data_IF_995083600108
#
_entry.id   IF_995083600108
#
_cell.length_a   1.000
_cell.length_b   1.000
_cell.length_c   1.000
_cell.angle_alpha   90.00
_cell.angle_beta   90.00
_cell.angle_gamma   90.00
#
_symmetry.space_group_name_H-M   'P 1'
#
loop_
_entity.id
_entity.type
_entity.pdbx_description
1 polymer ?
#
# COMPACT_ATOMS: atom_id res chain seq x y z
N UNK A 1 -12.46 -33.37 17.83
CA UNK A 1 -13.57 -33.77 18.76
C UNK A 1 -14.51 -33.03 19.24
N UNK A 2 -16.02 -33.23 19.74
CA UNK A 2 -16.81 -32.71 20.14
C UNK A 2 -15.94 -32.27 21.77
N UNK A 3 -17.20 -31.04 21.74
CA UNK A 3 -16.62 -30.15 23.05
C UNK A 3 -17.82 -29.99 23.80
N UNK A 4 -18.17 -30.14 24.62
CA UNK A 4 -20.05 -29.89 25.72
C UNK A 4 -19.63 -28.75 26.40
N UNK A 5 -20.85 -27.34 26.63
CA UNK A 5 -20.33 -26.70 27.63
C UNK A 5 -21.82 -26.23 27.58
N UNK A 6 -21.81 -24.63 28.74
CA UNK A 6 -23.19 -24.26 28.72
C UNK A 6 -23.02 -22.62 28.89
N UNK A 7 -23.77 -22.10 28.37
CA UNK A 7 -23.73 -20.65 28.70
C UNK A 7 -25.10 -20.20 29.45
N UNK A 8 -24.69 -19.22 30.36
CA UNK A 8 -25.40 -18.82 31.44
C UNK A 8 -26.38 -17.52 31.01
N UNK A 9 -27.59 -16.89 30.98
CA UNK A 9 -27.49 -16.04 30.54
C UNK A 9 -28.61 -15.80 32.21
N UNK A 10 -27.42 -14.56 32.90
CA UNK A 10 -28.18 -14.14 34.20
C UNK A 10 -28.79 -12.65 33.97
N UNK A 11 -30.19 -12.76 34.42
CA UNK A 11 -30.80 -11.43 34.25
C UNK A 11 -31.23 -11.07 35.33
N UNK A 12 -31.36 -9.53 36.11
CA UNK A 12 -31.58 -9.00 37.15
C UNK A 12 -32.53 -9.21 37.85
N UNK A 13 -33.66 -9.84 37.18
CA UNK A 13 -35.44 -9.91 37.09
C UNK A 13 -36.03 -11.03 36.70
N UNK A 14 -35.07 -11.88 36.76
CA UNK A 14 -35.41 -13.43 36.06
C UNK A 14 -34.55 -14.08 36.06
N UNK A 15 -35.07 -15.73 36.19
CA UNK A 15 -34.35 -16.40 36.55
C UNK A 15 -33.52 -17.13 35.30
N UNK A 16 -31.94 -17.31 35.88
CA UNK A 16 -30.88 -17.61 35.27
C UNK A 16 -31.32 -18.44 33.98
N UNK A 17 -30.83 -18.40 32.92
CA UNK A 17 -31.35 -18.71 31.63
C UNK A 17 -30.14 -20.02 31.21
N UNK A 18 -30.10 -21.43 30.56
CA UNK A 18 -28.97 -21.61 30.85
C UNK A 18 -29.28 -22.42 29.29
N UNK A 19 -28.08 -22.43 28.26
CA UNK A 19 -27.87 -22.86 27.13
C UNK A 19 -27.16 -23.85 27.18
N UNK A 20 -27.44 -25.24 26.69
CA UNK A 20 -26.44 -26.29 26.50
C UNK A 20 -25.70 -25.84 24.75
N UNK A 21 -24.79 -26.08 25.12
CA UNK A 21 -24.17 -25.66 23.79
C UNK A 21 -22.53 -26.85 22.98
N UNK A 22 -22.77 -27.11 21.96
CA UNK A 22 -21.74 -28.41 21.69
C UNK A 22 -21.12 -27.45 20.49
N UNK A 23 -20.14 -27.82 20.32
CA UNK A 23 -18.79 -27.69 19.67
C UNK A 23 -17.74 -28.40 18.86
N UNK A 24 -17.93 -28.86 17.34
CA UNK A 24 -17.30 -30.16 16.97
C UNK A 24 -16.20 -29.79 16.32
N UNK A 25 -15.04 -29.85 17.21
CA UNK A 25 -13.96 -29.19 16.39
C UNK A 25 -13.30 -30.45 15.62
N UNK A 26 -13.07 -30.20 14.14
CA UNK A 26 -12.09 -30.93 13.08
C UNK A 26 -10.76 -30.92 13.14
N UNK A 27 -10.22 -32.26 12.76
CA UNK A 27 -8.90 -32.69 13.00
C UNK A 27 -8.14 -32.18 11.72
N UNK A 28 -8.09 -30.53 12.35
CA UNK A 28 -7.21 -29.83 10.99
C UNK A 28 -7.02 -28.53 11.97
N UNK A 29 -5.92 -27.97 11.78
CA UNK A 29 -5.19 -26.94 12.34
C UNK A 29 -5.62 -25.43 11.32
N UNK A 30 -5.99 -24.42 11.88
CA UNK A 30 -5.91 -23.43 10.86
C UNK A 30 -4.32 -22.56 10.74
N UNK A 31 -3.99 -22.10 10.13
CA UNK A 31 -2.38 -22.04 9.81
C UNK A 31 -2.53 -20.96 10.22
N UNK A 32 -1.27 -20.30 11.50
CA UNK A 32 -0.94 -19.51 11.86
C UNK A 32 -1.48 -17.61 10.66
N UNK A 33 -0.70 -17.61 9.56
CA UNK A 33 -1.35 -16.60 8.85
C UNK A 33 -2.37 -17.02 7.82
N UNK A 34 -3.25 -16.47 7.59
CA UNK A 34 -4.10 -16.90 6.90
C UNK A 34 -3.82 -17.14 5.27
N UNK A 35 -4.03 -18.07 4.68
CA UNK A 35 -3.46 -18.10 3.23
C UNK A 35 -4.63 -17.58 2.51
N UNK A 36 -5.55 -17.25 2.50
CA UNK A 36 -6.43 -16.62 2.16
C UNK A 36 -5.94 -15.04 1.75
N UNK A 37 -5.40 -15.03 0.59
CA UNK A 37 -5.43 -13.36 -0.29
C UNK A 37 -6.92 -12.86 0.01
N UNK A 38 -7.47 -12.79 0.98
CA UNK A 38 -9.01 -12.57 0.57
C UNK A 38 -9.53 -10.98 1.06
N UNK A 39 -9.54 -10.59 -0.30
CA UNK A 39 -9.33 -8.97 -0.25
C UNK A 39 -10.55 -8.23 -0.20
N UNK A 40 -11.35 -8.87 1.11
CA UNK A 40 -12.67 -8.29 1.63
C UNK A 40 -11.80 -7.38 2.56
N UNK A 41 -11.70 -5.86 2.49
CA UNK A 41 -11.17 -5.18 3.43
C UNK A 41 -10.56 -4.03 2.40
N UNK A 42 -10.82 -2.92 2.35
CA UNK A 42 -10.52 -1.26 1.96
C UNK A 42 -10.18 -0.37 2.28
N UNK A 43 -9.68 0.53 1.64
CA UNK A 43 -9.06 1.94 1.85
C UNK A 43 -10.45 3.31 2.53
N UNK A 44 -11.68 2.66 2.85
CA UNK A 44 -13.18 3.35 2.72
C UNK A 44 -12.90 4.43 3.96
N UNK A 45 -11.43 4.52 5.36
CA UNK A 45 -11.17 4.97 5.69
C UNK A 45 -11.17 6.69 5.41
N UNK A 46 -10.64 6.71 4.17
CA UNK A 46 -9.84 7.89 3.23
C UNK A 46 -10.44 7.69 2.20
N UNK A 47 -10.44 6.66 1.51
CA UNK A 47 -11.33 7.02 -0.04
C UNK A 47 -12.44 7.12 -0.10
N UNK A 48 -13.58 8.39 -0.44
CA UNK A 48 -14.41 8.47 -0.92
C UNK A 48 -14.87 7.26 -1.85
N UNK A 49 -16.62 6.89 -1.80
CA UNK A 49 -16.79 6.07 -2.62
C UNK A 49 -17.07 6.59 -4.26
N UNK A 50 -17.21 5.65 -5.25
CA UNK A 50 -17.42 6.35 -6.41
C UNK A 50 -18.10 8.03 -7.27
N UNK A 51 -19.09 8.15 -6.36
CA UNK A 51 -19.89 9.77 -6.34
C UNK A 51 -19.08 10.63 -5.79
N UNK A 52 -19.68 11.60 -6.48
CA UNK A 52 -18.61 13.05 -5.37
C UNK A 52 -19.41 13.67 -4.15
N UNK A 53 -20.27 13.12 -4.19
CA UNK A 53 -21.16 13.28 -2.83
C UNK A 53 -20.85 12.08 -1.75
N UNK A 54 -20.24 10.80 -2.01
CA UNK A 54 -19.98 10.15 -1.09
C UNK A 54 -18.50 10.93 -0.19
N UNK A 55 -18.94 10.12 0.94
CA UNK A 55 -18.03 11.06 2.02
C UNK A 55 -17.25 9.69 2.54
N UNK A 56 -15.83 9.46 3.16
CA UNK A 56 -15.61 8.61 3.55
C UNK A 56 -15.81 8.56 4.69
N UNK A 57 -15.94 7.28 5.38
CA UNK A 57 -16.21 6.77 6.56
C UNK A 57 -15.35 7.44 7.98
N UNK A 58 -14.89 8.52 7.84
CA UNK A 58 -14.12 9.46 9.02
C UNK A 58 -14.95 10.61 8.85
N UNK A 59 -15.48 11.22 8.11
CA UNK A 59 -16.31 12.31 8.03
C UNK A 59 -17.79 11.75 8.35
N UNK A 60 -18.05 11.01 8.20
CA UNK A 60 -19.34 10.13 9.23
C UNK A 60 -19.29 9.73 10.15
N UNK A 61 -17.67 9.66 11.20
CA UNK A 61 -17.86 10.27 12.27
C UNK A 61 -17.39 11.43 13.19
N UNK A 62 -17.34 12.02 12.19
CA UNK A 62 -17.27 13.55 12.14
C UNK A 62 -15.61 14.20 12.91
N UNK A 63 -14.64 13.14 12.69
CA UNK A 63 -13.05 13.03 13.18
C UNK A 63 -12.48 13.99 12.47
N UNK A 64 -11.79 15.13 13.25
CA UNK A 64 -10.79 15.78 12.05
C UNK A 64 -9.53 16.41 12.46
N UNK A 65 -9.65 15.57 13.98
CA UNK A 65 -7.73 15.29 14.44
C UNK A 65 -7.01 14.05 14.33
N UNK A 66 -5.65 14.45 14.07
CA UNK A 66 -4.44 13.22 13.88
C UNK A 66 -5.07 12.54 14.79
N UNK A 67 -4.84 12.36 16.21
CA UNK A 67 -5.29 11.37 17.24
C UNK A 67 -6.46 10.87 17.12
N UNK A 68 -7.92 11.04 16.50
CA UNK A 68 -9.29 10.86 16.32
C UNK A 68 -8.93 9.63 15.23
N UNK A 69 -8.34 10.24 14.11
CA UNK A 69 -8.33 9.68 12.74
C UNK A 69 -7.66 8.62 12.86
N UNK A 70 -6.38 8.17 13.39
CA UNK A 70 -5.46 7.15 14.07
C UNK A 70 -6.19 5.98 15.11
N UNK A 71 -6.84 6.90 16.04
CA UNK A 71 -7.64 5.53 16.53
C UNK A 71 -8.99 5.23 16.04
N UNK A 72 -9.70 5.95 15.08
CA UNK A 72 -10.30 5.29 14.09
C UNK A 72 -9.90 4.85 13.64
N UNK A 73 -9.12 4.77 12.53
CA UNK A 73 -8.68 4.29 11.94
C UNK A 73 -8.22 2.43 12.13
N UNK A 74 -7.47 2.83 13.25
CA UNK A 74 -6.82 1.11 13.93
C UNK A 74 -8.12 0.17 14.75
N UNK A 75 -8.92 0.90 15.51
CA UNK A 75 -10.37 0.18 15.35
C UNK A 75 -10.78 -0.52 14.30
N UNK A 76 -11.22 0.15 12.83
CA UNK A 76 -11.17 -0.71 12.01
C UNK A 76 -10.45 -2.00 11.16
N UNK A 77 -9.08 -1.42 11.18
CA UNK A 77 -7.84 -2.30 10.70
C UNK A 77 -7.91 -3.57 11.46
N UNK A 78 -8.10 -2.89 13.16
CA UNK A 78 -7.78 -4.08 13.95
C UNK A 78 -8.77 -5.22 13.52
N UNK A 79 -10.39 -5.04 13.95
CA UNK A 79 -11.69 -5.88 13.58
C UNK A 79 -11.45 -6.59 11.97
N UNK A 80 -10.65 -5.74 11.19
CA UNK A 80 -10.09 -6.45 9.71
C UNK A 80 -9.54 -7.48 10.12
N UNK A 81 -8.19 -7.18 11.06
CA UNK A 81 -7.36 -8.12 10.39
C UNK A 81 -7.53 -9.51 11.74
N UNK A 82 -8.78 -9.24 12.71
CA UNK A 82 -9.19 -10.17 13.62
C UNK A 82 -9.82 -10.99 12.95
N UNK A 83 -10.76 -10.93 12.28
CA UNK A 83 -11.72 -11.51 11.20
C UNK A 83 -10.94 -12.41 9.82
N UNK A 84 -9.58 -11.91 9.89
CA UNK A 84 -9.01 -12.53 8.57
C UNK A 84 -9.38 -11.62 7.04
N UNK A 85 -9.68 -10.39 7.34
CA UNK A 85 -9.84 -9.63 6.34
C UNK A 85 -9.15 -8.39 5.82
N UNK A 86 -8.59 -7.98 5.07
CA UNK A 86 -7.31 -7.44 4.50
C UNK A 86 -7.32 -6.10 4.61
N UNK A 87 -6.56 -5.35 5.41
CA UNK A 87 -6.33 -4.48 6.11
C UNK A 87 -5.19 -3.21 5.29
N UNK A 88 -5.63 -2.94 3.59
CA UNK A 88 -4.41 -2.56 3.01
C UNK A 88 -3.84 -1.42 3.35
N UNK A 89 -4.33 -0.70 4.06
CA UNK A 89 -3.78 1.02 4.65
C UNK A 89 -3.44 0.62 6.12
N UNK A 90 -2.65 0.23 6.93
CA UNK A 90 -2.57 -0.29 7.92
C UNK A 90 -1.56 0.96 8.40
N UNK A 91 -0.70 1.23 7.28
CA UNK A 91 0.39 2.33 7.19
C UNK A 91 0.01 3.33 7.14
N UNK A 92 -1.52 3.50 6.27
CA UNK A 92 -1.83 5.51 6.00
C UNK A 92 -1.54 6.28 6.85
N UNK A 93 -2.07 6.11 7.77
CA UNK A 93 -1.66 7.14 9.04
C UNK A 93 -0.91 7.36 9.94
N UNK A 94 0.12 6.11 9.75
CA UNK A 94 1.37 6.11 10.69
C UNK A 94 2.29 6.94 9.93
N UNK A 95 3.06 7.99 10.29
CA UNK A 95 4.10 8.71 9.95
C UNK A 95 5.19 7.82 9.92
N UNK A 96 6.28 8.07 9.45
CA UNK A 96 7.70 7.73 10.00
C UNK A 96 8.63 9.46 9.72
N UNK A 97 9.07 9.41 10.58
CA UNK A 97 9.96 10.35 11.04
C UNK A 97 11.11 10.61 9.68
N UNK A 98 11.28 11.98 8.63
CA UNK A 98 12.38 12.13 8.26
C UNK A 98 12.22 13.49 7.80
N UNK A 99 13.53 13.93 7.63
CA UNK A 99 14.29 15.64 7.27
C UNK A 99 14.74 15.49 5.72
N UNK A 100 14.70 16.40 5.23
CA UNK A 100 15.40 16.86 3.83
C UNK A 100 16.20 17.63 3.67
N UNK A 101 16.72 17.64 2.71
CA UNK A 101 17.99 19.30 2.02
C UNK A 101 17.62 18.92 0.69
N UNK A 102 17.46 20.57 0.36
CA UNK A 102 17.29 20.48 -1.45
C UNK A 102 18.78 19.91 -1.90
N UNK A 103 18.65 19.56 -3.26
CA UNK A 103 20.59 19.52 -4.14
C UNK A 103 20.87 21.07 -3.70
N UNK A 104 22.61 21.14 -3.34
CA UNK A 104 22.91 22.34 -3.04
C UNK A 104 23.21 23.22 -4.11
N UNK A 105 23.56 22.32 -5.73
CA UNK A 105 23.84 23.30 -7.17
C UNK A 105 22.55 23.30 -7.42
N UNK A 106 21.15 23.37 -6.92
CA UNK A 106 20.08 23.46 -7.22
C UNK A 106 19.19 22.27 -8.12
N UNK A 107 18.12 22.43 -8.39
CA UNK A 107 17.05 21.85 -9.41
C UNK A 107 17.41 21.42 -10.95
N UNK A 108 17.56 20.22 -12.09
CA UNK A 108 17.93 20.40 -12.72
C UNK A 108 18.92 20.51 -13.35
N UNK A 109 19.87 19.93 -12.17
CA UNK A 109 21.48 20.01 -12.90
C UNK A 109 22.28 18.77 -12.53
N UNK A 110 22.36 18.29 -13.56
CA UNK A 110 23.03 16.84 -13.67
C UNK A 110 24.84 17.06 -12.88
N UNK A 111 24.95 17.19 -12.07
CA UNK A 111 26.26 17.08 -11.30
C UNK A 111 26.28 16.31 -9.95
N UNK A 112 27.58 15.84 -10.25
CA UNK A 112 28.25 15.15 -9.08
C UNK A 112 28.32 15.84 -8.00
N UNK A 113 27.44 14.89 -6.70
CA UNK A 113 26.97 15.41 -5.18
C UNK A 113 25.82 16.47 -5.45
N UNK A 114 25.14 16.58 -6.53
CA UNK A 114 24.16 17.53 -6.61
C UNK A 114 22.71 16.37 -6.56
N UNK A 115 22.48 15.79 -5.21
CA UNK A 115 21.20 15.19 -4.88
C UNK A 115 20.47 15.48 -3.79
N UNK A 116 19.58 15.61 -3.46
CA UNK A 116 18.88 15.47 -2.41
C UNK A 116 19.77 14.64 -1.19
N UNK A 117 19.47 15.33 -0.21
CA UNK A 117 19.75 14.97 1.40
C UNK A 117 18.64 14.09 2.26
N UNK A 118 18.45 12.70 2.44
CA UNK A 118 17.69 12.86 3.47
C UNK A 118 17.96 11.52 5.06
N UNK A 119 17.74 12.13 5.44
CA UNK A 119 18.35 12.56 7.42
C UNK A 119 17.49 12.09 8.32
N UNK A 120 17.48 12.23 9.30
CA UNK A 120 16.88 11.84 10.78
C UNK A 120 15.79 11.14 10.73
N UNK A 121 16.06 10.17 10.57
CA UNK A 121 14.65 8.41 9.66
C UNK A 121 14.36 8.00 11.66
N UNK A 122 13.34 8.53 11.81
CA UNK A 122 12.30 7.86 12.74
C UNK A 122 11.36 6.72 12.62
N UNK A 123 11.48 5.51 12.63
CA UNK A 123 10.59 4.65 12.01
C UNK A 123 9.94 4.14 13.78
N UNK A 124 9.88 4.82 14.53
CA UNK A 124 9.22 4.43 15.85
C UNK A 124 7.92 3.84 16.24
N UNK A 125 7.11 5.23 15.53
CA UNK A 125 5.81 4.57 15.16
C UNK A 125 5.32 3.80 14.15
N UNK A 126 5.71 3.96 13.24
CA UNK A 126 5.90 2.97 12.18
C UNK A 126 6.02 1.48 12.65
N UNK A 127 7.08 1.19 13.50
CA UNK A 127 7.37 -0.37 13.71
C UNK A 127 6.38 -0.66 14.81
N UNK A 128 5.94 -0.12 15.38
CA UNK A 128 4.91 -0.13 16.69
C UNK A 128 3.74 -0.64 16.04
N UNK A 129 3.70 0.22 14.82
CA UNK A 129 2.11 -0.10 14.05
C UNK A 129 2.33 -1.97 13.57
N UNK A 130 3.44 -1.65 12.79
CA UNK A 130 3.83 -2.99 11.72
C UNK A 130 3.74 -4.32 12.75
N UNK A 131 4.44 -3.84 14.38
CA UNK A 131 4.68 -4.96 15.02
C UNK A 131 3.33 -5.57 15.40
N UNK A 132 2.59 -4.28 15.75
CA UNK A 132 0.84 -4.71 16.52
C UNK A 132 0.51 -5.41 14.86
N UNK A 133 0.22 -5.08 13.73
CA UNK A 133 -0.65 -5.47 13.21
C UNK A 133 0.46 -7.01 12.19
N UNK A 134 1.42 -6.92 11.92
CA UNK A 134 2.05 -8.20 11.21
C UNK A 134 2.83 -9.66 12.15
N UNK A 135 3.21 -8.89 13.29
CA UNK A 135 3.43 -9.96 14.39
C UNK A 135 2.75 -10.13 15.56
N UNK A 136 1.75 -8.81 15.88
CA UNK A 136 0.31 -9.69 16.92
C UNK A 136 -0.97 -10.40 15.98
N UNK A 137 -1.26 -9.64 15.02
CA UNK A 137 -2.45 -9.75 14.21
C UNK A 137 -2.32 -10.96 13.11
N UNK A 138 -0.80 -11.29 12.96
CA UNK A 138 -0.25 -12.08 11.57
C UNK A 138 -0.76 -11.68 10.07
N UNK A 139 -0.89 -9.88 10.31
CA UNK A 139 -1.42 -9.52 8.56
C UNK A 139 -0.22 -9.85 7.98
N UNK A 140 -0.16 -10.66 6.43
CA UNK A 140 1.00 -10.93 5.66
C UNK A 140 1.05 -9.86 4.36
N UNK A 141 0.40 -9.04 4.69
CA UNK A 141 0.22 -7.93 3.47
C UNK A 141 0.15 -6.93 3.62
N UNK A 142 0.39 -5.69 3.32
CA UNK A 142 0.58 -3.99 3.30
C UNK A 142 1.10 -3.55 2.26
N UNK A 143 0.37 -2.65 1.63
CA UNK A 143 0.70 -1.77 1.06
C UNK A 143 1.84 -0.55 0.99
N UNK A 144 2.71 -0.32 0.32
CA UNK A 144 3.72 0.27 0.96
C UNK A 144 3.63 1.90 0.49
N UNK A 145 3.23 1.68 -1.17
CA UNK A 145 2.96 3.04 -2.06
C UNK A 145 1.78 2.36 -2.52
N UNK A 146 1.11 3.08 -3.21
CA UNK A 146 -0.13 2.90 -4.18
C UNK A 146 0.48 4.04 -5.20
N UNK A 147 0.42 3.68 -6.62
CA UNK A 147 0.80 4.79 -7.54
C UNK A 147 -0.23 4.54 -8.65
N UNK A 148 -0.32 5.09 -9.68
CA UNK A 148 -0.50 5.34 -11.36
C UNK A 148 0.40 5.28 -12.19
N UNK A 149 0.36 4.55 -13.59
CA UNK A 149 1.46 4.78 -14.39
C UNK A 149 1.74 6.26 -14.84
N UNK A 150 1.00 6.96 -15.17
CA UNK A 150 0.51 8.44 -15.59
C UNK A 150 1.28 9.30 -14.40
N UNK A 151 1.54 9.00 -13.06
CA UNK A 151 2.28 9.51 -12.35
C UNK A 151 3.54 9.04 -11.13
N UNK A 152 3.70 7.85 -11.85
CA UNK A 152 4.50 6.77 -11.18
C UNK A 152 6.42 7.88 -11.41
N UNK A 153 6.48 8.48 -12.20
CA UNK A 153 7.34 9.96 -11.88
C UNK A 153 7.58 10.88 -11.16
N UNK A 154 6.21 10.98 -10.20
CA UNK A 154 5.73 11.66 -9.47
C UNK A 154 6.45 11.02 -8.17
N UNK A 155 7.66 11.78 -7.73
CA UNK A 155 7.50 11.32 -5.63
C UNK A 155 7.15 12.23 -4.72
N UNK A 156 6.46 11.78 -3.93
CA UNK A 156 5.48 12.57 -3.19
C UNK A 156 5.51 12.55 -1.77
N UNK A 157 6.82 12.12 -1.45
CA UNK A 157 6.93 11.91 0.10
C UNK A 157 8.14 12.27 0.66
N UNK A 158 8.47 13.94 0.06
CA UNK A 158 9.14 14.59 0.45
C UNK A 158 8.02 15.41 1.74
N UNK A 159 8.38 14.97 3.44
CA UNK A 159 7.94 15.95 3.96
C UNK A 159 7.70 17.93 3.94
N UNK A 160 6.28 18.21 4.29
CA UNK A 160 5.72 19.96 4.51
C UNK A 160 6.09 20.16 5.34
N UNK A 161 5.29 21.14 6.16
CA UNK A 161 4.91 21.66 7.52
C UNK A 161 3.50 20.55 7.78
N UNK A 162 3.46 20.69 8.69
CA UNK A 162 1.58 20.08 8.73
C UNK A 162 0.45 20.88 8.30
N UNK A 163 -0.17 20.04 7.72
CA UNK A 163 -1.58 20.23 7.08
C UNK A 163 -2.64 20.63 7.89
N UNK A 164 -2.91 22.16 7.72
CA UNK A 164 -4.29 22.29 8.49
C UNK A 164 -5.37 23.24 7.03
N UNK A 165 -6.30 22.51 7.08
CA UNK A 165 -6.99 21.58 7.38
C UNK A 165 -6.31 19.90 7.13
N UNK A 166 -6.51 19.26 7.99
CA UNK A 166 -5.81 17.54 7.72
C UNK A 166 -6.57 17.12 6.27
N UNK A 167 -5.56 16.28 5.54
CA UNK A 167 -6.11 15.87 4.15
C UNK A 167 -6.83 14.89 4.13
N UNK A 168 -8.23 14.61 3.80
CA UNK A 168 -8.36 13.92 3.47
C UNK A 168 -8.68 12.56 2.77
N UNK A 169 -7.92 13.48 1.54
CA UNK A 169 -7.53 12.24 0.17
C UNK A 169 -6.11 12.60 -0.14
N UNK A 170 -5.41 11.18 0.41
CA UNK A 170 -3.67 11.65 0.13
C UNK A 170 -4.06 10.66 -1.06
N UNK A 171 -4.42 11.07 -2.02
CA UNK A 171 -4.78 10.56 -3.74
C UNK A 171 -2.89 9.37 -3.85
N UNK A 172 -3.08 8.54 -4.16
CA UNK A 172 -2.04 7.72 -4.84
C UNK A 172 -0.99 7.31 -3.48
N UNK A 173 -1.25 7.32 -2.17
CA UNK A 173 0.00 6.92 -1.64
C UNK A 173 -0.62 6.63 -0.30
N UNK A 174 0.14 5.46 0.33
CA UNK A 174 -0.48 4.60 1.58
C UNK A 174 0.51 4.24 2.45
N UNK A 175 1.51 5.56 2.94
CA UNK A 175 1.89 5.89 4.49
C UNK A 175 1.20 7.45 4.61
N UNK A 176 1.32 7.34 6.16
CA UNK A 176 1.06 8.87 6.97
C UNK A 176 1.34 10.50 6.37
N UNK A 177 1.96 10.15 5.92
CA UNK A 177 2.61 11.98 5.45
C UNK A 177 1.66 12.58 4.67
N UNK A 178 0.93 12.02 3.99
CA UNK A 178 0.38 12.97 2.71
C UNK A 178 -1.19 13.24 3.53
N UNK A 179 -1.47 12.59 5.02
CA UNK A 179 -2.35 13.23 5.03
C UNK A 179 -2.51 14.19 6.32
N UNK A 180 -1.43 14.08 7.27
CA UNK A 180 -0.99 14.91 8.10
C UNK A 180 -0.14 16.41 7.94
N UNK A 181 0.33 15.82 6.31
CA UNK A 181 1.11 17.06 6.01
C UNK A 181 1.21 17.46 4.84
N UNK A 182 1.73 18.89 4.25
CA UNK A 182 1.40 19.40 3.03
C UNK A 182 2.74 18.11 2.10
N UNK A 183 2.18 18.05 0.89
CA UNK A 183 2.93 17.33 0.28
C UNK A 183 4.02 17.97 -0.56
N UNK A 184 5.44 18.00 -0.52
CA UNK A 184 6.41 18.43 -1.84
C UNK A 184 6.39 17.23 -2.51
N UNK A 185 6.23 17.52 -3.88
CA UNK A 185 6.19 17.03 -5.20
C UNK A 185 7.25 16.94 -6.05
N UNK A 186 8.07 16.03 -6.40
CA UNK A 186 9.18 16.12 -7.49
C UNK A 186 9.42 15.29 -8.01
N UNK A 187 9.24 15.75 -9.72
CA UNK A 187 9.30 15.01 -10.67
C UNK A 187 10.65 15.53 -11.50
N UNK A 188 10.86 14.18 -12.58
CA UNK A 188 11.62 14.47 -13.32
C UNK A 188 10.89 14.70 -15.03
N UNK A 189 10.12 14.65 -15.15
CA UNK A 189 9.22 14.76 -15.95
C UNK A 189 7.55 15.90 -16.07
N UNK A 190 7.80 16.78 -16.14
CA UNK A 190 6.36 17.72 -15.97
C UNK A 190 5.82 17.44 -17.41
N UNK A 191 4.05 17.54 -17.21
CA UNK A 191 3.15 17.71 -18.68
C UNK A 191 2.64 18.71 -18.34
N UNK A 192 2.07 19.26 -19.57
CA UNK A 192 1.54 21.13 -19.26
C UNK A 192 -0.11 21.04 -19.16
N UNK A 193 -0.47 19.40 -19.25
CA UNK A 193 -2.38 19.19 -18.31
C UNK A 193 -2.15 18.04 -17.80
N UNK A 194 -1.09 18.00 -17.02
CA UNK A 194 -0.93 16.60 -16.24
C UNK A 194 -1.12 17.26 -14.94
N UNK A 195 -1.97 16.25 -14.17
CA UNK A 195 -1.88 16.01 -12.62
C UNK A 195 -1.11 16.75 -12.01
N UNK A 196 -0.84 17.22 -11.67
CA UNK A 196 0.34 18.13 -10.27
C UNK A 196 1.37 18.90 -10.89
N UNK A 197 1.14 19.53 -12.51
CA UNK A 197 1.99 20.04 -13.21
C UNK A 197 2.83 21.36 -12.44
N UNK A 198 1.66 22.05 -11.81
CA UNK A 198 2.07 23.20 -11.19
C UNK A 198 2.61 23.06 -9.68
N UNK A 199 1.97 22.22 -9.34
CA UNK A 199 2.78 22.01 -7.74
C UNK A 199 4.14 21.17 -7.71
N UNK A 200 4.29 20.32 -8.79
CA UNK A 200 5.77 19.57 -8.38
C UNK A 200 6.91 20.59 -8.78
N UNK A 201 7.80 20.53 -8.11
CA UNK A 201 9.23 20.50 -8.46
C UNK A 201 10.27 19.48 -9.24
N UNK A 202 10.25 20.09 -10.65
CA UNK A 202 11.27 19.63 -12.09
C UNK A 202 12.05 19.41 -11.62
N UNK A 203 12.95 18.06 -11.36
CA UNK A 203 14.60 18.17 -11.51
C UNK A 203 14.50 16.75 -12.54
N UNK A 204 16.07 16.90 -12.65
CA UNK A 204 17.01 15.91 -13.40
C UNK A 204 16.43 14.33 -13.29
N UNK A 205 16.43 13.80 -14.51
CA UNK A 205 16.31 11.83 -14.19
C UNK A 205 17.34 11.82 -12.72
N UNK A 206 18.43 12.04 -12.88
CA UNK A 206 19.58 11.32 -12.55
C UNK A 206 19.04 11.86 -10.65
N UNK A 207 18.56 13.25 -10.17
CA UNK A 207 18.17 13.65 -8.95
C UNK A 207 17.33 13.25 -8.68
N UNK A 208 16.30 12.62 -9.51
CA UNK A 208 14.94 11.86 -9.07
C UNK A 208 15.05 10.28 -8.69
N UNK A 209 16.43 9.61 -9.78
CA UNK A 209 16.41 8.50 -9.33
C UNK A 209 17.37 8.21 -7.94
N UNK A 210 18.33 9.35 -7.57
CA UNK A 210 18.35 9.30 -6.50
C UNK A 210 18.34 8.96 -5.03
N UNK A 211 17.00 10.34 -5.40
CA UNK A 211 16.14 10.36 -4.37
C UNK A 211 14.73 9.48 -4.09
N UNK A 212 14.40 8.41 -5.24
CA UNK A 212 13.61 7.18 -4.80
C UNK A 212 14.18 6.14 -4.39
N UNK A 213 15.45 5.69 -4.64
CA UNK A 213 16.70 4.80 -4.28
C UNK A 213 16.90 5.03 -2.85
N UNK A 214 17.21 6.41 -2.46
CA UNK A 214 17.70 6.68 -1.30
C UNK A 214 15.86 6.47 -0.04
N UNK A 215 14.98 6.92 -0.30
CA UNK A 215 14.08 6.39 0.32
C UNK A 215 14.01 5.35 0.26
N UNK A 216 14.06 4.39 -0.75
CA UNK A 216 13.26 3.59 -0.60
C UNK A 216 14.31 2.28 -0.09
N UNK A 217 15.70 2.74 0.26
CA UNK A 217 16.31 1.98 0.39
C UNK A 217 16.64 1.96 2.68
N UNK A 218 16.43 2.93 2.60
CA UNK A 218 15.94 3.16 4.18
C UNK A 218 14.58 2.68 4.50
N UNK A 219 13.77 2.76 3.72
CA UNK A 219 12.47 1.56 4.01
C UNK A 219 12.88 0.05 4.10
N UNK A 220 13.26 -0.53 3.23
CA UNK A 220 13.77 -1.70 2.72
C UNK A 220 15.07 -2.16 3.89
N UNK A 221 15.81 -1.10 4.31
CA UNK A 221 16.75 -1.34 5.89
C UNK A 221 15.56 -2.10 6.69
N UNK A 222 15.09 -1.01 7.12
CA UNK A 222 14.08 -0.80 8.39
C UNK A 222 13.32 -2.74 7.98
N UNK A 223 12.24 -2.64 7.21
CA UNK A 223 11.84 -3.60 6.80
C UNK A 223 12.41 -5.30 7.31
N UNK A 224 13.75 -5.54 6.41
CA UNK A 224 14.56 -6.35 6.57
C UNK A 224 14.68 -7.00 7.53
N UNK A 225 15.62 -5.51 8.40
CA UNK A 225 15.69 -5.72 10.30
C UNK A 225 14.95 -6.12 10.81
N UNK A 226 13.48 -5.93 10.36
CA UNK A 226 12.45 -7.00 11.31
C UNK A 226 11.78 -7.70 10.36
N UNK A 227 12.51 -8.28 9.54
CA UNK A 227 11.95 -9.73 8.80
C UNK A 227 10.44 -9.18 8.37
N UNK A 228 10.12 -8.39 7.79
CA UNK A 228 8.85 -7.98 7.39
C UNK A 228 8.84 -7.56 6.11
N UNK A 229 9.82 -7.64 5.08
CA UNK A 229 9.94 -6.91 3.45
C UNK A 229 8.59 -7.62 2.70
N UNK A 230 8.81 -9.35 3.00
CA UNK A 230 8.02 -9.60 2.02
C UNK A 230 6.79 -9.73 2.00
N UNK A 231 6.23 -9.11 3.08
CA UNK A 231 4.71 -8.99 3.41
C UNK A 231 4.35 -7.62 2.96
N UNK A 232 5.20 -6.69 2.41
CA UNK A 232 5.05 -5.23 1.56
C UNK A 232 5.21 -5.32 -0.04
N UNK A 233 4.63 -4.47 -0.13
CA UNK A 233 4.10 -4.31 -1.98
C UNK A 233 3.78 -3.01 -2.20
N UNK A 234 4.23 -3.01 -3.78
CA UNK A 234 4.40 -1.60 -4.32
C UNK A 234 2.95 -1.79 -4.84
N UNK A 235 1.95 -1.30 -5.10
CA UNK A 235 0.71 -1.42 -5.79
C UNK A 235 0.61 -0.26 -6.82
N UNK A 236 0.33 -0.47 -7.84
CA UNK A 236 0.05 -0.29 -9.46
C UNK A 236 -1.21 -0.01 -9.74
N UNK A 237 -1.79 1.15 -10.06
CA UNK A 237 -3.09 0.86 -10.49
C UNK A 237 -3.63 1.57 -12.09
N UNK A 238 -4.46 1.61 -12.36
CA UNK A 238 -4.88 1.62 -13.85
C UNK A 238 -5.04 2.81 -14.24
N UNK A 239 -3.70 3.18 -15.31
CA UNK A 239 -3.59 4.25 -16.57
C UNK A 239 -2.90 3.93 -17.16
N UNK A 240 -2.61 4.68 -18.68
CA UNK A 240 -1.86 5.09 -19.50
C UNK A 240 -0.14 5.39 -18.91
N UNK A 241 1.11 5.20 -19.14
CA UNK A 241 2.53 5.81 -18.63
C UNK A 241 3.22 4.24 -18.78
N UNK A 242 3.06 3.75 -19.39
CA UNK A 242 4.21 2.26 -19.31
C UNK A 242 5.46 2.31 -19.03
N UNK A 243 5.94 3.40 -19.93
CA UNK A 243 7.50 3.70 -19.63
C UNK A 243 7.97 4.81 -17.73
N UNK A 244 7.23 5.68 -17.84
CA UNK A 244 7.38 5.89 -16.23
C UNK A 244 7.25 4.95 -15.44
N UNK A 245 6.32 4.28 -15.40
CA UNK A 245 6.09 3.03 -14.50
C UNK A 245 7.03 1.83 -14.36
N UNK A 246 8.11 1.44 -16.12
CA UNK A 246 8.92 0.57 -16.48
C UNK A 246 9.87 1.03 -15.64
N UNK A 247 10.51 2.26 -16.12
CA UNK A 247 11.34 2.84 -15.10
C UNK A 247 11.40 3.28 -14.20
N UNK A 248 10.45 3.19 -13.16
CA UNK A 248 10.61 2.95 -11.44
C UNK A 248 10.78 1.53 -11.16
N UNK A 249 10.47 0.69 -11.83
CA UNK A 249 10.26 -0.54 -11.57
C UNK A 249 11.71 -1.23 -11.87
N UNK A 250 12.15 -0.93 -13.05
CA UNK A 250 13.63 -1.35 -13.12
C UNK A 250 14.49 -0.65 -12.06
N UNK A 251 14.44 0.53 -11.82
CA UNK A 251 15.20 1.27 -10.93
C UNK A 251 15.22 0.40 -9.43
N UNK A 252 14.14 0.28 -9.06
CA UNK A 252 14.00 -0.68 -7.41
C UNK A 252 14.89 -2.08 -7.93
N UNK A 253 14.46 -2.96 -8.59
CA UNK A 253 14.77 -3.73 -9.44
C UNK A 253 16.62 -4.15 -9.68
N UNK A 254 17.00 -3.05 -10.07
CA UNK A 254 18.63 -3.28 -10.13
C UNK A 254 19.53 -2.65 -9.07
N UNK A 255 18.57 -2.19 -8.12
CA UNK A 255 19.30 -2.06 -6.85
C UNK A 255 19.25 -3.21 -6.18
N UNK A 256 20.32 -3.48 -5.22
CA UNK A 256 20.76 -4.50 -4.35
C UNK A 256 19.74 -4.39 -2.92
N UNK A 257 19.32 -2.95 -2.65
CA UNK A 257 18.79 -3.39 -1.51
C UNK A 257 17.14 -3.56 -1.49
N UNK A 258 16.70 -2.60 -2.85
CA UNK A 258 15.48 -2.36 -2.74
C UNK A 258 14.79 -3.35 -3.66
N UNK A 259 15.71 -4.11 -4.61
CA UNK A 259 14.99 -5.56 -5.34
C UNK A 259 13.90 -6.68 -4.98
N UNK A 260 14.51 -6.34 -3.80
CA UNK A 260 12.90 -7.66 -2.79
C UNK A 260 11.61 -6.95 -2.98
N UNK A 261 11.70 -5.47 -3.00
CA UNK A 261 10.31 -5.26 -2.92
C UNK A 261 9.36 -5.69 -4.51
N UNK A 262 8.45 -6.24 -3.68
CA UNK A 262 7.20 -6.64 -4.66
C UNK A 262 6.33 -5.64 -5.60
N UNK A 263 5.93 -5.97 -6.24
CA UNK A 263 5.03 -4.57 -7.32
C UNK A 263 3.80 -5.99 -7.51
N UNK A 264 2.75 -5.30 -7.57
CA UNK A 264 1.38 -5.60 -7.50
C UNK A 264 0.75 -4.87 -8.29
N UNK A 265 0.30 -5.04 -9.64
CA UNK A 265 0.49 -4.04 -10.60
C UNK A 265 -1.23 -4.41 -11.25
N UNK A 266 -2.55 -3.40 -11.20
CA UNK A 266 -3.42 -3.89 -11.78
C UNK A 266 -3.59 -4.47 -13.12
N UNK A 267 -4.83 -5.23 -13.79
CA UNK A 267 -4.46 -5.89 -14.94
C UNK A 267 -5.50 -4.44 -15.66
N UNK A 268 -6.22 -3.51 -15.13
CA UNK A 268 -6.91 -2.26 -15.69
C UNK A 268 -5.83 -1.18 -16.31
N UNK A 269 -5.73 -0.81 -17.87
CA UNK A 269 -4.77 -0.72 -18.24
C UNK A 269 -3.42 -1.46 -19.05
N UNK A 270 -4.03 -2.30 -20.10
CA UNK A 270 -3.44 -3.26 -20.97
C UNK A 270 -2.22 -3.04 -21.38
N UNK A 271 -1.86 -1.74 -21.51
CA UNK A 271 -0.29 -0.87 -22.09
C UNK A 271 0.60 -1.88 -21.48
N UNK A 272 0.87 -1.72 -19.90
CA UNK A 272 1.90 -2.29 -19.43
C UNK A 272 2.03 -3.47 -19.62
N UNK A 273 0.79 -4.55 -20.14
CA UNK A 273 1.31 -6.09 -20.13
C UNK A 273 1.46 -6.46 -21.61
N UNK A 274 1.16 -5.37 -22.71
CA UNK A 274 1.19 -5.36 -23.75
C UNK A 274 2.49 -4.95 -24.75
N UNK A 275 3.47 -4.14 -23.15
CA UNK A 275 4.31 -3.59 -23.77
C UNK A 275 5.56 -4.53 -24.02
N UNK A 276 6.63 -4.44 -25.50
CA UNK A 276 7.36 -5.28 -25.49
C UNK A 276 8.62 -4.40 -26.17
N UNK A 277 9.53 -5.46 -25.54
CA UNK A 277 11.42 -4.51 -25.54
C UNK A 277 11.92 -5.89 -26.18
N UNK A 278 12.54 -5.51 -27.45
CA UNK A 278 13.33 -6.83 -28.28
C UNK A 278 12.51 -8.14 -28.52
N UNK A 279 11.13 -7.68 -28.91
CA UNK A 279 10.13 -8.97 -28.94
C UNK A 279 10.01 -9.47 -27.71
N UNK A 280 10.20 -8.99 -26.38
CA UNK A 280 10.10 -9.62 -25.05
C UNK A 280 8.74 -8.83 -24.23
N UNK A 281 8.16 -9.56 -23.53
CA UNK A 281 7.12 -9.00 -22.27
C UNK A 281 7.83 -8.33 -21.71
N UNK A 282 8.07 -5.99 -21.75
CA UNK A 282 9.31 -5.78 -20.58
C UNK A 282 8.73 -6.18 -19.15
N UNK A 283 7.73 -6.16 -18.53
CA UNK A 283 7.00 -6.85 -17.53
C UNK A 283 6.82 -8.10 -16.89
N UNK A 284 7.47 -8.85 -17.79
CA UNK A 284 7.05 -10.28 -17.56
C UNK A 284 7.58 -11.01 -16.60
N UNK A 285 8.62 -10.45 -15.37
CA UNK A 285 9.11 -11.33 -14.44
C UNK A 285 9.53 -10.22 -13.01
N UNK A 286 8.60 -8.70 -13.33
CA UNK A 286 9.04 -7.54 -12.54
C UNK A 286 8.04 -7.16 -11.80
N UNK A 287 6.88 -8.05 -12.09
CA UNK A 287 5.44 -7.66 -11.49
C UNK A 287 4.46 -8.86 -11.03
N UNK A 288 3.99 -8.86 -10.24
CA UNK A 288 2.68 -10.20 -9.43
C UNK A 288 1.17 -9.05 -10.25
N UNK A 289 0.31 -10.03 -10.52
CA UNK A 289 -0.67 -9.45 -11.54
C UNK A 289 -1.62 -9.18 -10.50
N UNK A 290 -2.79 -8.08 -10.15
CA UNK A 290 -3.82 -7.87 -9.75
C UNK A 290 -5.05 -7.80 -10.51
N UNK A 291 -6.04 -8.53 -10.58
CA UNK A 291 -6.94 -8.55 -11.49
C UNK A 291 -7.76 -7.60 -11.64
N UNK A 292 -8.69 -7.35 -11.82
CA UNK A 292 -9.81 -6.10 -12.50
C UNK A 292 -10.54 -5.38 -11.00
N UNK A 293 -11.20 -6.76 -10.14
CA UNK A 293 -12.24 -6.15 -9.49
C UNK A 293 -12.07 -7.25 -7.92
N UNK A 294 -12.85 -6.39 -7.10
CA UNK A 294 -13.13 -7.42 -5.86
C UNK A 294 -13.62 -8.96 -5.92
N UNK A 295 -14.11 -8.99 -7.33
CA UNK A 295 -14.81 -10.34 -7.53
C UNK A 295 -13.78 -11.50 -7.55
N UNK A 296 -13.62 -11.84 -6.14
CA UNK A 296 -13.41 -13.33 -5.92
C UNK A 296 -13.35 -14.42 -6.55
N UNK A 297 -14.28 -14.26 -7.62
CA UNK A 297 -15.32 -15.52 -8.71
C UNK A 297 -14.95 -16.09 -9.35
N UNK A 298 -14.05 -15.62 -10.00
CA UNK A 298 -13.87 -16.34 -11.63
C UNK A 298 -12.53 -15.73 -12.76
N UNK A 299 -11.54 -16.00 -11.80
CA UNK A 299 -10.17 -15.96 -12.31
C UNK A 299 -9.29 -16.94 -12.39
N UNK A 300 -10.08 -18.21 -12.78
CA UNK A 300 -9.42 -19.89 -13.02
C UNK A 300 -9.46 -19.82 -14.67
N UNK A 301 -10.32 -18.60 -15.42
CA UNK A 301 -10.35 -19.18 -16.84
C UNK A 301 -9.23 -18.83 -17.53
N UNK A 302 -8.93 -19.70 -18.24
CA UNK A 302 -7.84 -19.64 -19.03
C UNK A 302 -6.99 -18.36 -20.32
N UNK A 303 -8.19 -17.73 -20.68
CA UNK A 303 -7.80 -16.56 -20.96
C UNK A 303 -7.33 -15.46 -20.34
N UNK A 304 -7.39 -15.40 -19.43
CA UNK A 304 -6.70 -14.45 -18.58
C UNK A 304 -5.02 -14.78 -18.24
N UNK A 305 -4.14 -15.59 -18.90
CA UNK A 305 -3.28 -16.22 -18.75
C UNK A 305 -2.96 -16.28 -20.36
N UNK A 306 -3.64 -16.68 -20.90
CA UNK A 306 -3.25 -17.20 -22.60
C UNK A 306 -2.53 -15.92 -23.19
N UNK A 307 -3.56 -15.01 -22.63
CA UNK A 307 -3.42 -13.43 -23.77
C UNK A 307 -1.77 -12.82 -23.62
N UNK A 308 -0.86 -13.28 -22.17
CA UNK A 308 0.29 -12.99 -22.40
C UNK A 308 1.44 -14.24 -21.84
N UNK A 309 1.30 -14.97 -22.48
CA UNK A 309 2.18 -16.37 -22.18
C UNK A 309 2.74 -16.44 -21.06
N UNK A 310 1.91 -16.31 -19.88
CA UNK A 310 2.64 -16.43 -18.15
C UNK A 310 1.71 -18.21 -17.80
N UNK A 311 2.47 -18.52 -17.15
CA UNK A 311 2.50 -19.89 -17.28
C UNK A 311 1.47 -19.25 -15.85
N UNK A 312 0.67 -20.50 -15.27
CA UNK A 312 -0.59 -20.56 -14.65
C UNK A 312 -0.20 -20.40 -13.15
N UNK A 313 0.13 -19.27 -12.43
CA UNK A 313 0.99 -18.88 -11.16
C UNK A 313 -0.20 -18.59 -9.80
N UNK A 314 -1.02 -19.61 -9.25
CA UNK A 314 -1.97 -19.17 -7.99
C UNK A 314 -0.67 -18.32 -7.03
N UNK A 315 0.67 -18.25 -6.79
CA UNK A 315 1.43 -17.23 -6.19
C UNK A 315 1.40 -15.76 -6.60
N UNK A 316 1.05 -15.34 -7.88
CA UNK A 316 1.46 -14.50 -8.99
C UNK A 316 -0.05 -13.83 -8.83
N UNK A 317 -1.24 -14.29 -8.65
CA UNK A 317 -2.93 -13.17 -8.63
C UNK A 317 -2.82 -13.26 -7.83
N UNK A 318 -2.90 -11.79 -7.14
CA UNK A 318 -3.68 -10.89 -6.14
C UNK A 318 -5.08 -10.28 -5.90
N UNK A 319 -6.21 -10.74 -5.68
CA UNK A 319 -7.16 -9.34 -5.81
C UNK A 319 -6.95 -8.06 -5.50
N UNK A 320 -7.85 -7.12 -5.81
CA UNK A 320 -8.24 -5.44 -5.84
C UNK A 320 -8.26 -5.62 -4.46
N UNK A 321 -8.03 -4.38 -4.12
CA UNK A 321 -8.33 -3.55 -2.53
C UNK A 321 -8.80 -2.45 -2.70
#
# INVERSE_FOLDING_TARGET
GEYTGTISILGSKVAATTIPISLVVSDFELPEYSPFKSHMGGQYIAKKGGGDDDMPIMTYHGVSNKEDIQTLSNNYFELMSREKFYPKTVALFTEIGMKWKAPPKGLKVDAPNNFFELYDWDFRAFNKQMRHFIDGLKVNSVCLAHTNPSISHVFKHLPGKPADPIRFYPGHTTMGWQTFRNMNQVTYKTKPDGAWHDTCLEVSVEQWDRLVLDYYRAIARNLKKHGWLDKFYYFIDETSGTDQILHLIRLLKSDPETRDIRFAHCLQGYESLRHMEDGRYAFADLITHVPQIDENYYRWEDYYFDDYDFPRDRDRLWGYA
#
